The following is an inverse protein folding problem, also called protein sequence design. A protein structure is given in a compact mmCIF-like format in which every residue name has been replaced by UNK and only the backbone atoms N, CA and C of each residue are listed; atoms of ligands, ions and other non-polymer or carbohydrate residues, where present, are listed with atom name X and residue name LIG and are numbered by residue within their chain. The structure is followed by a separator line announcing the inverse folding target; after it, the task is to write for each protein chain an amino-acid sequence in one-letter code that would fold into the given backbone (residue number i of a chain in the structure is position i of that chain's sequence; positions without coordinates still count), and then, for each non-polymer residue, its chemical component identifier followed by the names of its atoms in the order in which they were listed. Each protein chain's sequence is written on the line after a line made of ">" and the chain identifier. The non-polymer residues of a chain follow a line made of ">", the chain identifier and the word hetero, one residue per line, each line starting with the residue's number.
data_IF_847100210158
#
_entry.id   IF_847100210158
#
_cell.length_a   1.000
_cell.length_b   1.000
_cell.length_c   1.000
_cell.angle_alpha   90.00
_cell.angle_beta   90.00
_cell.angle_gamma   90.00
#
_symmetry.space_group_name_H-M   'P 1'
#
loop_
_entity.id
_entity.type
_entity.pdbx_description
1 polymer ?
#
# COMPACT_ATOMS: atom_id res chain seq x y z
N UNK A 1 11.07 26.45 50.50
CA UNK A 1 10.59 26.47 48.66
C UNK A 1 8.72 27.02 49.17
N UNK A 2 8.50 27.67 48.60
CA UNK A 2 7.27 28.64 48.50
C UNK A 2 6.16 27.75 47.58
N UNK A 3 5.15 27.20 47.95
CA UNK A 3 4.42 26.25 47.12
C UNK A 3 3.73 27.77 46.17
N UNK A 4 3.29 27.34 44.81
CA UNK A 4 2.91 28.23 43.54
C UNK A 4 1.66 27.90 44.38
N UNK A 5 0.90 29.39 43.85
CA UNK A 5 -0.80 29.16 44.22
C UNK A 5 -1.25 28.30 43.46
N UNK A 6 -2.32 27.57 43.15
CA UNK A 6 -3.25 26.64 42.41
C UNK A 6 -3.10 27.32 40.99
N UNK A 7 -4.01 29.02 41.34
CA UNK A 7 -3.88 30.00 39.85
C UNK A 7 -2.48 30.15 39.16
N UNK A 8 -1.43 29.94 39.54
CA UNK A 8 -0.05 30.57 39.08
C UNK A 8 0.32 28.49 38.42
N UNK A 9 0.01 27.59 39.06
CA UNK A 9 0.10 26.61 38.50
C UNK A 9 -0.36 26.20 37.23
N UNK A 10 -1.97 26.23 37.47
CA UNK A 10 -2.62 26.12 36.05
C UNK A 10 -2.24 27.59 34.67
N UNK A 11 -1.91 28.32 35.43
CA UNK A 11 -1.35 29.21 34.06
C UNK A 11 0.06 28.59 33.61
N UNK A 12 1.26 28.25 34.77
CA UNK A 12 2.39 27.54 33.93
C UNK A 12 1.97 26.15 33.10
N UNK A 13 1.46 25.59 33.99
CA UNK A 13 0.45 24.33 32.69
C UNK A 13 0.32 24.75 31.21
N UNK A 14 -0.68 25.52 31.19
CA UNK A 14 -0.96 26.16 29.87
C UNK A 14 -0.31 26.52 29.31
N UNK A 15 1.30 27.46 29.46
CA UNK A 15 2.56 28.13 29.16
C UNK A 15 3.27 27.20 28.65
N UNK A 16 3.18 25.91 29.46
CA UNK A 16 4.52 24.87 29.09
C UNK A 16 3.56 23.82 28.14
N UNK A 17 1.96 23.48 27.80
CA UNK A 17 1.58 22.69 26.79
C UNK A 17 1.50 24.03 25.54
N UNK A 18 1.41 25.25 25.49
CA UNK A 18 2.00 25.86 24.47
C UNK A 18 3.26 26.00 23.54
N UNK A 19 4.22 25.70 24.72
CA UNK A 19 5.57 25.93 24.49
C UNK A 19 5.95 24.79 24.02
N UNK A 20 5.00 23.75 24.62
CA UNK A 20 5.76 22.03 23.86
C UNK A 20 4.99 22.12 22.31
N UNK A 21 3.87 22.50 22.24
CA UNK A 21 3.14 22.63 20.93
C UNK A 21 3.66 23.39 19.91
N UNK A 22 4.82 24.53 20.13
CA UNK A 22 5.13 25.16 19.19
C UNK A 22 6.73 25.19 19.21
N UNK A 23 7.50 23.93 19.94
CA UNK A 23 9.05 24.10 20.02
C UNK A 23 9.24 22.86 19.80
N UNK A 24 8.60 21.55 20.22
CA UNK A 24 8.39 20.29 20.54
C UNK A 24 8.74 20.56 22.27
N UNK A 25 9.41 19.09 22.55
CA UNK A 25 9.79 18.41 24.02
C UNK A 25 10.51 19.14 24.61
N UNK A 26 11.51 19.92 24.44
CA UNK A 26 12.87 20.96 24.64
C UNK A 26 12.21 22.37 24.62
N UNK A 27 10.63 23.02 24.67
CA UNK A 27 10.71 23.92 24.55
C UNK A 27 10.40 24.75 26.04
N UNK A 28 11.28 25.33 26.57
CA UNK A 28 11.65 26.27 28.03
C UNK A 28 10.87 27.31 27.85
N UNK A 29 10.07 27.56 28.83
CA UNK A 29 9.55 28.86 29.27
C UNK A 29 10.95 29.85 29.40
N UNK A 30 11.08 30.90 28.89
CA UNK A 30 12.04 31.71 29.60
C UNK A 30 11.86 32.99 29.75
N UNK A 31 11.72 32.67 31.30
CA UNK A 31 11.78 33.49 32.90
C UNK A 31 12.41 34.77 33.08
N UNK A 32 13.73 34.31 32.57
CA UNK A 32 14.51 35.37 33.27
C UNK A 32 14.92 36.31 31.97
N UNK A 33 14.83 37.73 32.51
CA UNK A 33 14.96 38.90 31.60
C UNK A 33 16.41 38.74 31.09
N UNK A 34 17.15 38.31 31.55
CA UNK A 34 18.32 38.19 30.53
C UNK A 34 17.93 36.88 29.10
N UNK A 35 17.85 36.01 29.34
CA UNK A 35 17.39 35.08 28.14
C UNK A 35 16.12 35.37 27.36
N UNK A 36 15.42 36.10 28.11
CA UNK A 36 14.71 36.46 26.53
C UNK A 36 14.98 37.95 26.02
N UNK A 37 15.80 38.58 26.41
CA UNK A 37 16.70 39.87 25.84
C UNK A 37 17.00 39.78 24.57
N UNK A 38 17.94 38.58 24.70
CA UNK A 38 18.68 37.86 22.72
C UNK A 38 17.16 37.62 22.13
N UNK A 39 16.02 37.12 22.47
CA UNK A 39 15.08 36.22 21.40
C UNK A 39 14.19 37.24 21.26
N UNK A 40 13.57 38.11 22.11
CA UNK A 40 13.20 39.38 21.41
C UNK A 40 13.86 40.06 20.30
N UNK A 41 14.99 40.51 20.93
CA UNK A 41 16.18 40.68 19.64
C UNK A 41 16.38 40.74 18.22
N UNK A 42 16.12 39.37 18.31
CA UNK A 42 16.68 38.32 17.59
C UNK A 42 15.56 38.34 16.41
N UNK A 43 14.29 38.19 16.95
CA UNK A 43 12.94 38.26 16.69
C UNK A 43 13.14 39.75 15.92
N UNK A 44 13.14 40.75 16.78
CA UNK A 44 13.15 42.03 15.74
C UNK A 44 14.19 42.00 14.63
N UNK A 45 15.21 41.76 14.99
CA UNK A 45 16.54 41.81 13.99
C UNK A 45 15.76 41.29 12.74
N UNK A 46 15.49 40.25 12.67
CA UNK A 46 15.34 39.03 11.75
C UNK A 46 13.55 39.06 11.06
N UNK A 47 12.60 40.14 11.56
CA UNK A 47 11.36 40.45 11.00
C UNK A 47 11.29 41.52 10.35
N UNK A 48 12.08 42.14 9.86
CA UNK A 48 12.87 43.28 9.02
C UNK A 48 11.70 44.50 9.04
N UNK A 49 11.00 44.61 9.80
CA UNK A 49 9.77 45.38 9.94
C UNK A 49 9.44 46.10 11.38
N UNK A 50 8.57 47.18 11.59
CA UNK A 50 8.74 47.30 12.86
C UNK A 50 7.07 46.59 13.56
N UNK A 51 7.82 46.48 14.93
CA UNK A 51 6.63 45.57 15.60
C UNK A 51 5.83 46.72 16.35
N UNK A 52 4.86 46.68 17.12
CA UNK A 52 4.48 46.89 18.26
C UNK A 52 4.55 45.21 19.75
N UNK A 53 3.95 45.56 20.56
CA UNK A 53 4.22 44.86 21.66
C UNK A 53 3.11 44.01 21.40
N UNK A 54 1.80 43.84 21.25
CA UNK A 54 0.89 42.65 20.68
C UNK A 54 1.33 41.95 19.88
N UNK A 55 2.22 42.38 18.55
CA UNK A 55 2.61 41.28 17.64
C UNK A 55 3.77 40.51 18.03
N UNK A 56 4.83 41.24 18.77
CA UNK A 56 6.47 41.06 19.27
C UNK A 56 5.40 39.55 20.61
N UNK A 57 4.31 40.06 21.24
CA UNK A 57 3.69 38.79 21.96
C UNK A 57 3.29 37.65 21.73
N UNK A 58 2.61 38.38 20.06
CA UNK A 58 2.38 37.15 19.33
C UNK A 58 2.78 36.15 18.78
N UNK A 59 3.95 36.40 18.76
CA UNK A 59 4.95 35.97 17.56
C UNK A 59 6.22 34.76 18.92
N UNK A 60 6.08 35.96 19.83
CA UNK A 60 6.96 34.45 21.22
C UNK A 60 5.80 34.07 22.47
N UNK A 61 4.62 33.76 21.72
CA UNK A 61 3.35 33.56 22.30
C UNK A 61 4.02 32.35 22.87
N UNK A 62 3.75 31.70 24.31
CA UNK A 62 4.27 30.61 25.16
C UNK A 62 5.87 30.78 25.50
N UNK A 63 6.50 31.12 24.78
CA UNK A 63 8.30 31.39 25.12
C UNK A 63 8.19 32.39 26.08
N UNK A 64 8.24 33.46 25.96
CA UNK A 64 8.45 35.00 26.93
C UNK A 64 7.01 35.46 27.04
N UNK A 65 6.74 35.32 28.75
CA UNK A 65 5.66 36.01 29.49
C UNK A 65 4.89 37.14 28.94
N UNK A 66 4.19 37.99 28.62
CA UNK A 66 3.88 39.51 28.83
C UNK A 66 5.05 40.43 29.65
N UNK A 67 4.54 40.44 30.79
CA UNK A 67 5.26 40.40 32.01
C UNK A 67 6.72 41.02 31.62
N UNK A 68 7.62 39.59 31.24
CA UNK A 68 8.63 39.51 31.10
C UNK A 68 9.11 40.47 29.80
N UNK A 69 8.38 40.57 28.67
CA UNK A 69 8.63 40.54 27.48
C UNK A 69 8.43 42.62 27.86
N UNK A 70 7.43 42.88 28.19
CA UNK A 70 7.82 44.05 28.44
C UNK A 70 9.01 45.03 28.98
N UNK A 71 9.54 44.09 30.53
CA UNK A 71 10.57 44.40 31.47
C UNK A 71 12.48 44.41 30.22
N UNK A 72 12.18 43.35 29.17
CA UNK A 72 13.20 42.91 28.06
C UNK A 72 13.02 44.74 27.03
N UNK A 73 11.79 44.40 26.71
CA UNK A 73 11.90 46.07 25.76
C UNK A 73 12.01 47.21 26.65
N UNK A 74 11.69 47.60 27.76
CA UNK A 74 12.22 48.73 28.15
C UNK A 74 13.68 48.63 28.67
N UNK A 75 14.42 47.68 28.70
CA UNK A 75 15.54 47.57 29.75
C UNK A 75 16.73 47.29 27.75
N UNK A 76 15.93 46.95 27.21
CA UNK A 76 16.71 46.85 25.52
C UNK A 76 16.72 48.69 25.17
N UNK A 77 15.45 49.02 25.52
CA UNK A 77 15.41 50.74 24.97
C UNK A 77 15.98 51.69 25.64
N UNK A 78 16.43 51.36 27.34
CA UNK A 78 16.82 52.15 28.10
C UNK A 78 18.35 51.94 27.69
N UNK A 79 18.98 51.05 27.39
CA UNK A 79 20.60 50.89 27.34
C UNK A 79 21.14 52.25 26.39
N UNK A 80 19.71 52.61 25.43
CA UNK A 80 20.39 53.61 24.32
C UNK A 80 20.66 55.10 24.92
N UNK A 81 19.45 55.63 25.77
CA UNK A 81 19.17 56.73 26.47
C UNK A 81 20.86 57.60 26.59
N UNK A 82 21.18 56.80 27.88
CA UNK A 82 22.38 57.36 28.35
C UNK A 82 23.79 57.80 27.82
N UNK A 83 23.52 58.21 26.54
CA UNK A 83 24.52 58.50 25.23
C UNK A 83 24.44 59.59 24.46
N UNK A 84 23.44 60.24 24.64
CA UNK A 84 23.22 61.56 24.32
C UNK A 84 23.08 62.65 24.71
N UNK A 85 24.42 64.17 24.79
CA UNK A 85 23.97 64.91 25.52
C UNK A 85 25.06 64.99 26.89
N UNK A 86 26.05 64.94 26.42
CA UNK A 86 27.10 65.25 27.33
C UNK A 86 27.54 66.18 26.65
N UNK A 87 27.14 67.75 26.68
CA UNK A 87 27.72 68.77 26.64
C UNK A 87 28.59 68.86 27.10
N UNK A 88 30.09 68.58 26.47
CA UNK A 88 31.30 68.19 27.57
C UNK A 88 31.93 69.37 26.78
N UNK A 89 32.12 70.63 26.55
CA UNK A 89 32.98 71.51 25.73
C UNK A 89 34.87 71.43 26.45
N UNK A 90 35.35 70.42 25.48
CA UNK A 90 36.33 70.68 25.78
C UNK A 90 37.56 70.40 24.89
N UNK A 91 38.12 71.26 24.27
CA UNK A 91 39.37 71.80 23.67
C UNK A 91 40.43 70.56 23.82
N UNK A 92 41.08 70.17 23.57
CA UNK A 92 42.38 69.97 23.24
C UNK A 92 43.47 69.27 21.98
N UNK A 93 43.75 70.24 21.16
CA UNK A 93 45.33 70.08 21.00
C UNK A 93 45.73 68.89 20.04
N UNK A 94 45.83 69.49 18.33
CA UNK A 94 46.93 68.61 17.87
C UNK A 94 47.53 67.72 18.43
N UNK A 95 48.64 67.13 18.16
CA UNK A 95 49.60 66.64 18.10
C UNK A 95 50.10 65.79 16.96
N UNK A 96 50.87 66.92 15.75
CA UNK A 96 51.53 66.09 14.64
C UNK A 96 52.52 65.60 14.96
N UNK A 97 52.64 63.63 14.94
CA UNK A 97 54.23 63.45 14.88
C UNK A 97 54.40 62.47 13.13
N UNK A 98 54.97 62.73 12.47
CA UNK A 98 55.89 63.01 11.51
C UNK A 98 56.08 61.00 11.20
N UNK A 99 56.12 60.37 10.26
CA UNK A 99 56.64 59.34 9.08
C UNK A 99 58.22 58.55 9.90
N UNK A 100 58.13 57.66 10.33
CA UNK A 100 59.44 56.49 9.76
C UNK A 100 59.36 55.53 8.95
N UNK A 101 59.86 55.17 8.23
CA UNK A 101 60.44 53.94 7.57
C UNK A 101 60.06 52.58 7.40
N UNK A 102 60.10 52.51 5.63
CA UNK A 102 59.96 51.12 5.50
C UNK A 102 61.13 50.18 5.99
N UNK A 103 60.73 48.82 6.46
CA UNK A 103 62.11 47.94 6.52
C UNK A 103 61.00 46.73 5.97
N UNK A 104 61.56 45.99 4.89
CA UNK A 104 61.13 44.78 4.41
C UNK A 104 61.40 43.88 5.20
N UNK A 105 60.82 42.61 5.20
CA UNK A 105 60.50 41.56 5.97
C UNK A 105 59.98 40.56 5.57
N UNK A 106 60.62 39.39 5.56
CA UNK A 106 60.79 38.07 5.39
C UNK A 106 59.20 37.57 5.16
N UNK A 107 58.79 36.43 4.22
CA UNK A 107 57.88 35.77 4.29
C UNK A 107 57.57 35.22 5.75
N UNK A 108 56.67 35.19 6.13
CA UNK A 108 55.87 34.81 7.46
C UNK A 108 55.23 33.26 7.32
N UNK A 109 55.96 32.63 8.38
CA UNK A 109 55.18 30.73 8.20
C UNK A 109 53.88 30.67 8.82
N UNK A 110 52.84 30.00 8.34
CA UNK A 110 51.86 29.84 8.45
C UNK A 110 51.21 28.91 9.57
N UNK A 111 50.06 30.12 10.43
CA UNK A 111 49.74 29.98 11.28
C UNK A 111 49.06 28.68 11.41
N UNK A 112 49.54 27.67 12.43
CA UNK A 112 49.13 26.37 13.12
C UNK A 112 47.90 27.30 13.87
N UNK A 113 46.69 26.24 13.71
CA UNK A 113 45.61 26.02 14.64
C UNK A 113 45.39 26.23 15.52
N UNK A 114 45.35 26.96 16.35
CA UNK A 114 45.58 26.88 18.07
C UNK A 114 44.08 26.33 18.98
N UNK A 115 43.76 25.38 19.43
CA UNK A 115 42.91 24.39 19.61
C UNK A 115 42.89 25.50 21.57
N UNK A 116 42.15 26.46 21.45
CA UNK A 116 40.66 26.31 22.76
C UNK A 116 39.87 27.51 22.43
N UNK A 117 38.94 27.13 22.80
CA UNK A 117 38.16 28.09 22.48
C UNK A 117 37.54 28.78 23.77
N UNK A 118 38.30 29.96 24.26
CA UNK A 118 37.79 30.54 24.76
C UNK A 118 36.75 31.67 23.55
N UNK A 119 35.38 30.80 24.35
CA UNK A 119 34.29 31.86 23.63
C UNK A 119 34.38 33.08 24.18
N UNK A 120 34.79 33.82 23.30
CA UNK A 120 34.30 35.45 23.60
C UNK A 120 33.02 35.33 23.86
N UNK A 121 32.39 35.49 25.17
CA UNK A 121 30.85 35.41 25.43
C UNK A 121 31.02 36.64 24.98
N UNK A 122 29.45 36.62 23.78
CA UNK A 122 29.08 37.74 23.04
C UNK A 122 28.37 38.69 24.40
N UNK A 123 29.04 39.30 24.90
CA UNK A 123 28.28 39.93 26.05
C UNK A 123 27.92 41.44 26.23
N UNK A 124 27.73 41.49 24.62
CA UNK A 124 27.12 42.83 24.36
C UNK A 124 26.35 42.48 23.06
N UNK A 125 25.35 42.00 23.01
CA UNK A 125 24.45 42.43 22.06
C UNK A 125 24.16 43.54 21.44
N UNK A 126 25.07 44.26 20.17
CA UNK A 126 24.70 45.67 20.02
C UNK A 126 23.53 46.54 19.76
N UNK A 127 22.71 46.09 21.01
CA UNK A 127 21.32 46.50 21.29
C UNK A 127 21.19 48.15 20.94
N UNK A 128 22.23 48.61 20.55
CA UNK A 128 22.58 49.96 20.26
C UNK A 128 21.49 50.33 18.75
N UNK A 129 21.10 49.26 18.66
CA UNK A 129 20.24 49.25 17.17
C UNK A 129 18.38 49.36 17.21
N UNK A 130 18.33 48.83 18.84
CA UNK A 130 16.58 49.07 18.93
C UNK A 130 16.53 50.58 19.24
N UNK A 131 15.53 51.04 18.00
CA UNK A 131 15.01 52.21 18.28
C UNK A 131 13.38 51.81 18.45
N UNK A 132 12.58 52.91 19.37
CA UNK A 132 11.19 52.54 19.85
C UNK A 132 10.54 54.59 19.00
N UNK A 133 9.68 54.00 18.18
CA UNK A 133 8.76 55.15 18.16
C UNK A 133 7.69 55.32 18.74
N UNK A 134 7.64 56.02 19.47
CA UNK A 134 6.23 56.37 20.81
C UNK A 134 5.36 56.81 19.92
N UNK A 135 4.29 55.65 20.39
CA UNK A 135 2.48 56.48 19.95
C UNK A 135 2.41 56.56 20.84
N UNK A 136 0.28 57.41 20.71
CA UNK A 136 -0.09 57.12 21.74
C UNK A 136 -0.48 56.61 22.82
N UNK A 137 -0.17 55.40 22.57
CA UNK A 137 -0.27 53.98 23.52
C UNK A 137 0.49 53.16 24.17
N UNK A 138 0.80 51.95 24.62
CA UNK A 138 1.85 51.25 24.66
C UNK A 138 1.25 50.02 23.97
N UNK A 139 0.28 50.34 22.75
CA UNK A 139 -0.31 49.15 22.09
C UNK A 139 0.47 49.87 20.32
N UNK A 140 0.25 51.46 20.25
CA UNK A 140 0.71 51.62 19.37
C UNK A 140 2.36 52.22 19.45
N UNK A 141 2.91 51.61 20.43
CA UNK A 141 4.36 51.93 20.41
C UNK A 141 4.92 50.78 19.30
N UNK A 142 5.89 51.22 18.44
CA UNK A 142 6.69 50.22 17.53
C UNK A 142 8.32 50.33 18.01
N UNK A 143 8.25 49.02 18.44
CA UNK A 143 10.00 48.70 18.36
C UNK A 143 10.58 47.98 16.89
N UNK A 144 12.08 48.71 16.71
CA UNK A 144 12.52 48.23 15.31
C UNK A 144 14.16 48.11 15.71
N UNK A 145 14.87 47.71 15.13
CA UNK A 145 16.37 47.55 14.91
C UNK A 145 16.66 48.50 13.95
N UNK A 146 17.34 49.24 13.82
CA UNK A 146 17.78 50.48 12.83
C UNK A 146 18.69 49.51 12.16
N UNK A 147 18.60 49.41 10.98
CA UNK A 147 19.35 48.69 10.23
C UNK A 147 20.31 49.64 8.83
N UNK A 148 20.13 50.79 9.44
CA UNK A 148 21.23 52.11 8.34
C UNK A 148 22.44 51.72 9.29
N UNK A 149 22.77 51.16 10.47
CA UNK A 149 24.02 51.24 11.46
C UNK A 149 24.49 49.71 10.81
N UNK A 150 24.05 48.91 9.77
CA UNK A 150 24.42 47.46 9.48
C UNK A 150 25.53 48.19 8.57
N UNK A 151 27.04 46.71 8.62
CA UNK A 151 28.23 47.50 8.05
C UNK A 151 28.12 48.20 6.82
N UNK A 152 27.32 48.36 5.88
CA UNK A 152 26.59 48.53 4.74
C UNK A 152 26.14 49.95 4.60
N UNK A 153 26.54 50.48 5.68
CA UNK A 153 26.32 52.31 6.12
C UNK A 153 24.70 53.08 5.41
N UNK A 154 24.02 51.71 5.32
CA UNK A 154 22.66 52.41 4.85
C UNK A 154 22.65 52.43 3.26
N UNK A 155 23.52 52.43 2.49
CA UNK A 155 23.87 52.61 1.28
C UNK A 155 23.37 51.09 0.25
N UNK A 156 22.93 49.99 0.99
CA UNK A 156 22.82 48.74 0.75
C UNK A 156 24.13 47.48 0.34
N UNK A 157 23.62 46.81 -0.90
CA UNK A 157 25.34 46.07 -0.83
C UNK A 157 25.93 46.68 -2.04
N UNK A 158 27.13 46.77 -2.27
CA UNK A 158 27.46 47.47 -3.69
C UNK A 158 27.23 46.76 -4.96
N UNK A 159 27.08 47.23 -5.83
CA UNK A 159 26.71 46.74 -7.05
C UNK A 159 27.22 45.45 -7.72
N UNK A 160 28.29 45.21 -7.35
CA UNK A 160 29.21 43.78 -7.83
C UNK A 160 28.38 42.82 -7.20
N UNK A 161 28.26 43.14 -5.27
CA UNK A 161 27.98 41.86 -4.92
C UNK A 161 26.39 41.83 -4.99
N UNK A 162 25.74 42.89 -5.20
CA UNK A 162 23.97 42.80 -5.60
C UNK A 162 23.94 42.17 -6.96
N UNK A 163 24.68 41.95 -7.92
CA UNK A 163 24.65 40.86 -8.94
C UNK A 163 25.29 39.82 -8.64
N UNK A 164 25.92 39.60 -7.73
CA UNK A 164 26.74 38.28 -7.46
C UNK A 164 25.37 37.51 -6.67
N UNK A 165 24.99 38.54 -5.68
CA UNK A 165 23.88 37.91 -5.21
C UNK A 165 22.40 37.53 -6.08
N UNK A 166 22.10 38.30 -6.66
CA UNK A 166 21.18 37.90 -7.61
C UNK A 166 21.07 36.60 -8.65
N UNK A 167 22.71 36.48 -9.05
CA UNK A 167 23.01 35.53 -9.94
C UNK A 167 23.18 34.34 -9.15
N UNK A 168 23.10 34.07 -7.47
CA UNK A 168 23.15 33.07 -6.71
C UNK A 168 21.45 32.69 -6.66
N UNK A 169 21.16 33.25 -6.08
CA UNK A 169 19.65 33.64 -5.99
C UNK A 169 19.05 32.72 -7.48
N UNK A 170 18.63 33.39 -8.68
CA UNK A 170 18.69 32.93 -9.68
C UNK A 170 19.26 31.12 -9.77
N UNK A 171 20.16 31.08 -9.64
CA UNK A 171 21.13 29.48 -9.78
C UNK A 171 20.61 28.85 -8.45
N UNK A 172 20.19 29.33 -7.82
CA UNK A 172 19.20 28.57 -6.21
C UNK A 172 17.68 28.31 -6.83
N UNK A 173 16.82 28.70 -7.57
CA UNK A 173 16.03 29.06 -7.87
C UNK A 173 15.79 27.73 -8.93
N UNK A 174 16.79 27.64 -9.85
CA UNK A 174 16.81 27.11 -11.14
C UNK A 174 17.11 25.51 -10.41
N UNK A 175 18.46 25.29 -9.75
CA UNK A 175 18.32 24.08 -8.46
C UNK A 175 17.05 23.83 -8.14
N UNK A 176 16.49 24.73 -7.27
CA UNK A 176 15.00 24.41 -6.82
C UNK A 176 13.91 23.92 -7.46
N UNK A 177 13.55 24.46 -8.61
CA UNK A 177 12.67 24.08 -9.65
C UNK A 177 13.15 22.50 -10.01
N UNK A 178 14.37 22.23 -10.54
CA UNK A 178 15.22 20.88 -11.21
C UNK A 178 14.64 19.91 -10.45
N UNK A 179 14.89 20.25 -8.77
CA UNK A 179 14.80 19.04 -7.73
C UNK A 179 13.57 19.10 -7.74
N UNK A 180 12.44 19.49 -7.56
CA UNK A 180 11.13 19.84 -7.47
C UNK A 180 10.19 18.99 -8.60
N UNK A 181 11.20 19.35 -9.68
CA UNK A 181 10.24 18.15 -11.30
C UNK A 181 11.14 16.99 -10.92
N UNK A 182 12.52 16.65 -10.51
CA UNK A 182 13.08 15.42 -10.37
C UNK A 182 12.19 14.58 -9.25
N UNK A 183 11.59 15.38 -7.57
CA UNK A 183 11.01 14.57 -7.51
C UNK A 183 9.78 14.42 -7.35
N UNK A 184 8.91 15.39 -8.25
CA UNK A 184 7.39 14.94 -8.92
C UNK A 184 7.66 13.94 -9.55
N UNK A 185 8.51 13.64 -10.34
CA UNK A 185 9.14 12.32 -11.23
C UNK A 185 9.35 11.20 -10.79
N UNK A 186 9.89 11.12 -9.70
CA UNK A 186 10.42 10.11 -8.56
C UNK A 186 8.55 9.93 -8.46
N UNK A 187 8.08 10.30 -7.65
CA UNK A 187 6.41 10.28 -6.56
C UNK A 187 5.57 9.47 -8.26
N UNK A 188 6.24 9.56 -9.19
CA UNK A 188 4.85 9.33 -10.52
C UNK A 188 5.37 7.73 -10.85
N UNK A 189 6.88 7.32 -11.08
CA UNK A 189 7.72 6.45 -10.80
C UNK A 189 7.28 5.15 -9.60
N UNK A 190 7.36 6.12 -8.78
CA UNK A 190 7.10 5.37 -7.34
C UNK A 190 5.64 4.87 -7.23
N UNK A 191 4.47 5.74 -7.70
CA UNK A 191 3.12 5.33 -8.01
C UNK A 191 3.04 4.12 -9.35
N UNK A 192 3.42 4.74 -9.88
CA UNK A 192 3.25 2.91 -10.99
C UNK A 192 4.10 2.30 -10.99
N UNK A 193 5.29 2.11 -10.18
CA UNK A 193 5.55 0.92 -9.19
C UNK A 193 4.44 0.26 -8.47
N UNK A 194 4.12 1.15 -7.74
CA UNK A 194 3.29 0.40 -6.52
C UNK A 194 1.57 0.33 -6.85
N UNK A 195 1.40 0.43 -8.16
CA UNK A 195 0.19 -0.13 -8.50
C UNK A 195 0.48 -1.60 -9.92
N UNK A 196 1.73 -1.60 -10.04
CA UNK A 196 2.04 -3.26 -10.41
C UNK A 196 1.63 -3.98 -9.62
N UNK A 197 0.96 -5.12 -9.97
CA UNK A 197 1.17 -6.38 -8.78
C UNK A 197 2.48 -7.27 -8.41
N UNK A 198 2.04 -7.51 -7.15
CA UNK A 198 3.62 -7.71 -6.50
C UNK A 198 3.69 -9.77 -7.06
N UNK A 199 4.99 -9.59 -7.24
CA UNK A 199 5.22 -11.22 -7.80
C UNK A 199 4.75 -12.39 -7.04
N UNK A 200 4.21 -12.26 -6.00
CA UNK A 200 3.54 -13.01 -5.15
C UNK A 200 2.23 -12.86 -5.55
N UNK A 201 1.34 -12.06 -5.83
CA UNK A 201 0.55 -11.88 -6.54
C UNK A 201 -0.18 -12.66 -7.99
N UNK A 202 1.10 -12.47 -8.54
CA UNK A 202 1.43 -12.56 -10.04
C UNK A 202 1.83 -14.16 -9.78
N UNK A 203 2.25 -14.90 -8.83
CA UNK A 203 2.34 -16.57 -8.92
C UNK A 203 1.02 -17.36 -8.64
N UNK A 204 0.45 -16.14 -7.71
CA UNK A 204 -0.98 -17.02 -7.69
C UNK A 204 -2.05 -16.51 -8.82
N UNK A 205 -1.94 -15.42 -9.72
CA UNK A 205 -2.42 -15.39 -10.94
C UNK A 205 -2.51 -16.80 -11.44
N UNK A 206 -0.88 -16.76 -12.27
CA UNK A 206 -0.33 -17.91 -12.92
C UNK A 206 -0.95 -19.21 -12.15
N UNK A 207 -0.79 -19.62 -11.05
CA UNK A 207 -1.74 -20.38 -10.57
C UNK A 207 -2.56 -20.72 -11.15
N UNK A 208 -3.90 -19.55 -10.52
CA UNK A 208 -5.52 -20.02 -11.10
C UNK A 208 -5.17 -20.06 -12.22
N UNK A 209 -4.73 -19.23 -13.84
CA UNK A 209 -4.31 -19.84 -14.83
C UNK A 209 -4.61 -21.16 -14.99
N UNK A 210 -3.17 -21.68 -14.27
CA UNK A 210 -2.84 -23.42 -14.75
C UNK A 210 -4.18 -24.10 -14.30
N UNK A 211 -4.38 -23.68 -13.16
CA UNK A 211 -5.62 -24.68 -13.20
C UNK A 211 -6.77 -24.55 -13.88
N UNK A 212 -7.10 -23.21 -14.35
CA UNK A 212 -8.34 -23.54 -14.98
C UNK A 212 -8.00 -23.76 -16.57
N UNK A 213 -6.70 -23.80 -16.86
CA UNK A 213 -6.40 -24.49 -18.59
C UNK A 213 -6.29 -26.13 -18.57
N UNK A 214 -6.07 -26.44 -17.00
CA UNK A 214 -5.93 -27.99 -16.64
C UNK A 214 -7.66 -28.56 -16.80
N UNK A 215 -8.20 -27.50 -15.92
CA UNK A 215 -9.60 -27.89 -15.98
C UNK A 215 -10.47 -28.09 -17.52
N UNK A 216 -9.99 -27.16 -18.51
CA UNK A 216 -10.53 -26.98 -19.42
C UNK A 216 -10.00 -27.82 -20.81
N UNK A 217 -8.57 -28.27 -19.94
CA UNK A 217 -8.37 -29.55 -21.00
C UNK A 217 -9.14 -30.97 -20.49
N UNK A 218 -9.13 -31.08 -19.03
CA UNK A 218 -10.17 -32.45 -18.95
C UNK A 218 -11.21 -32.00 -19.46
N UNK A 219 -12.18 -31.40 -19.40
CA UNK A 219 -13.56 -30.96 -19.99
C UNK A 219 -13.35 -30.96 -22.17
N UNK A 220 -12.46 -30.53 -22.41
CA UNK A 220 -11.97 -30.68 -23.50
C UNK A 220 -12.12 -32.14 -24.29
N UNK A 221 -10.84 -33.32 -23.39
CA UNK A 221 -11.10 -34.40 -23.41
C UNK A 221 -12.75 -35.40 -23.04
N UNK A 222 -12.97 -35.16 -21.96
CA UNK A 222 -14.36 -35.95 -21.75
C UNK A 222 -15.29 -35.32 -23.18
N UNK A 223 -15.62 -34.21 -23.70
CA UNK A 223 -16.34 -33.84 -24.93
C UNK A 223 -16.04 -34.72 -25.93
N UNK A 224 -14.36 -34.76 -26.27
CA UNK A 224 -14.41 -35.69 -27.19
C UNK A 224 -14.62 -36.94 -27.39
N UNK A 225 -14.48 -37.96 -26.12
CA UNK A 225 -15.29 -38.86 -25.33
C UNK A 225 -16.62 -39.00 -25.88
N UNK A 226 -17.49 -38.84 -25.64
CA UNK A 226 -18.65 -37.96 -26.06
C UNK A 226 -18.69 -38.25 -26.92
N UNK A 227 -18.16 -37.08 -28.41
CA UNK A 227 -18.22 -37.07 -29.31
C UNK A 227 -17.60 -38.45 -30.08
N UNK A 228 -17.05 -38.93 -30.19
CA UNK A 228 -16.44 -40.53 -30.22
C UNK A 228 -17.69 -41.11 -29.98
N UNK A 229 -18.18 -41.79 -28.75
CA UNK A 229 -19.07 -42.21 -28.55
C UNK A 229 -20.43 -41.88 -29.33
N UNK A 230 -20.77 -40.68 -29.60
CA UNK A 230 -22.10 -40.70 -30.11
C UNK A 230 -22.12 -41.55 -31.56
N UNK A 231 -21.29 -40.61 -32.19
CA UNK A 231 -20.49 -41.43 -33.61
C UNK A 231 -20.49 -42.86 -33.65
N UNK A 232 -19.83 -43.16 -32.59
CA UNK A 232 -19.66 -45.12 -32.88
C UNK A 232 -21.43 -45.74 -32.86
N UNK A 233 -22.49 -44.21 -31.83
CA UNK A 233 -23.81 -45.17 -31.72
C UNK A 233 -24.91 -44.91 -32.63
N UNK A 234 -24.09 -44.15 -33.55
CA UNK A 234 -25.00 -43.67 -34.81
C UNK A 234 -25.32 -44.86 -36.07
N UNK A 235 -23.39 -45.18 -35.89
CA UNK A 235 -22.77 -46.58 -36.72
C UNK A 235 -23.80 -47.73 -36.86
N UNK A 236 -23.95 -47.81 -35.04
CA UNK A 236 -24.36 -49.48 -34.48
C UNK A 236 -26.06 -49.42 -34.79
N UNK A 237 -26.59 -47.92 -34.88
CA UNK A 237 -28.23 -47.60 -34.66
C UNK A 237 -28.28 -48.16 -36.72
N UNK A 238 -27.03 -47.40 -37.22
CA UNK A 238 -27.83 -47.47 -38.72
C UNK A 238 -27.13 -49.12 -39.32
N UNK A 239 -26.16 -49.88 -38.81
CA UNK A 239 -25.96 -50.74 -39.22
C UNK A 239 -27.31 -51.84 -38.61
N UNK A 240 -27.91 -52.15 -37.88
CA UNK A 240 -28.62 -52.49 -36.97
C UNK A 240 -29.79 -52.31 -38.07
N UNK A 241 -30.19 -50.74 -38.29
CA UNK A 241 -31.42 -50.73 -38.68
C UNK A 241 -31.54 -51.28 -40.14
N UNK A 242 -30.62 -51.16 -41.01
CA UNK A 242 -29.94 -52.10 -42.44
C UNK A 242 -29.76 -53.57 -41.99
N UNK A 243 -29.52 -54.08 -41.27
CA UNK A 243 -30.06 -55.84 -41.01
C UNK A 243 -31.20 -56.36 -40.73
N UNK A 244 -31.84 -55.00 -39.90
CA UNK A 244 -33.38 -55.22 -40.31
C UNK A 244 -34.54 -55.03 -40.90
N UNK A 245 -34.00 -54.34 -41.98
CA UNK A 245 -34.25 -53.94 -43.88
C UNK A 245 -34.35 -55.14 -44.34
N UNK A 246 -33.18 -55.60 -44.61
CA UNK A 246 -32.61 -57.11 -44.80
C UNK A 246 -33.40 -57.84 -44.48
N UNK A 247 -33.47 -58.39 -43.28
CA UNK A 247 -34.68 -59.34 -42.71
C UNK A 247 -35.57 -59.13 -43.29
N UNK A 248 -36.33 -58.10 -42.78
CA UNK A 248 -38.17 -57.73 -43.12
C UNK A 248 -38.04 -57.97 -44.74
N UNK A 249 -36.89 -58.05 -45.62
CA UNK A 249 -36.94 -58.02 -46.86
C UNK A 249 -37.08 -59.34 -47.48
N UNK A 250 -35.84 -60.24 -47.22
CA UNK A 250 -35.60 -61.77 -46.63
C UNK A 250 -37.38 -62.72 -46.58
N UNK A 251 -37.70 -62.11 -45.27
CA UNK A 251 -38.62 -62.28 -45.18
C UNK A 251 -40.39 -62.74 -45.57
N UNK A 252 -40.31 -61.17 -46.33
CA UNK A 252 -40.93 -60.75 -47.06
C UNK A 252 -40.98 -62.63 -48.51
N UNK A 253 -39.93 -62.04 -49.12
CA UNK A 253 -39.72 -62.84 -50.14
C UNK A 253 -39.88 -64.69 -49.61
N UNK A 254 -39.69 -64.65 -48.42
CA UNK A 254 -40.12 -66.34 -48.04
C UNK A 254 -41.06 -66.59 -47.89
N UNK A 255 -42.13 -65.42 -47.58
CA UNK A 255 -43.47 -65.72 -47.14
C UNK A 255 -44.27 -65.86 -48.99
N UNK A 256 -43.89 -65.03 -49.63
CA UNK A 256 -44.18 -64.52 -51.22
C UNK A 256 -44.27 -66.29 -51.53
N UNK A 257 -42.80 -66.94 -51.73
CA UNK A 257 -42.60 -67.82 -51.68
C UNK A 257 -43.59 -68.83 -51.44
N UNK A 258 -44.05 -69.37 -49.87
CA UNK A 258 -44.82 -69.74 -49.97
C UNK A 258 -46.08 -70.02 -50.23
N UNK A 259 -46.73 -68.90 -50.13
CA UNK A 259 -47.88 -68.42 -50.66
C UNK A 259 -48.08 -69.23 -52.50
N UNK A 260 -46.82 -68.75 -53.10
CA UNK A 260 -46.73 -69.30 -54.40
C UNK A 260 -46.97 -71.09 -54.53
N UNK A 261 -46.28 -71.58 -53.45
CA UNK A 261 -46.32 -73.20 -53.51
C UNK A 261 -47.32 -73.30 -52.76
N UNK A 262 -48.52 -72.80 -52.31
CA UNK A 262 -49.32 -73.54 -51.87
C UNK A 262 -50.49 -73.44 -52.93
N UNK A 263 -50.29 -72.34 -53.54
CA UNK A 263 -51.61 -72.47 -54.45
C UNK A 263 -51.15 -73.29 -55.79
N UNK A 264 -49.57 -73.09 -56.16
CA UNK A 264 -49.22 -74.10 -57.21
C UNK A 264 -49.49 -76.07 -56.72
N UNK A 265 -49.42 -76.18 -55.20
CA UNK A 265 -49.93 -77.61 -54.65
C UNK A 265 -50.59 -77.96 -54.15
N UNK A 266 -52.51 -77.05 -54.58
CA UNK A 266 -53.31 -76.92 -54.26
C UNK A 266 -53.59 -77.21 -52.47
N UNK A 267 -52.66 -77.04 -51.50
CA UNK A 267 -52.71 -77.30 -50.25
C UNK A 267 -52.19 -77.87 -49.95
N UNK A 268 -51.16 -78.84 -50.49
CA UNK A 268 -50.58 -80.13 -50.29
C UNK A 268 -49.33 -79.38 -49.20
N UNK A 269 -48.48 -78.01 -49.60
CA UNK A 269 -47.76 -77.33 -48.74
C UNK A 269 -48.73 -76.72 -48.14
N UNK A 270 -48.55 -76.36 -46.83
CA UNK A 270 -49.38 -75.27 -46.64
C UNK A 270 -48.29 -74.40 -45.77
N UNK A 271 -48.99 -72.85 -46.23
CA UNK A 271 -47.78 -71.83 -45.43
C UNK A 271 -47.71 -71.58 -43.89
N UNK A 272 -48.90 -71.93 -43.78
CA UNK A 272 -48.97 -71.67 -41.79
C UNK A 272 -48.11 -72.97 -41.13
N UNK A 273 -48.55 -74.46 -42.08
CA UNK A 273 -47.97 -75.02 -41.28
C UNK A 273 -46.29 -75.12 -41.60
N UNK A 274 -45.92 -74.63 -42.42
CA UNK A 274 -44.31 -74.71 -42.79
C UNK A 274 -43.46 -73.32 -41.87
N UNK A 275 -44.39 -72.17 -41.83
CA UNK A 275 -43.87 -71.24 -40.87
C UNK A 275 -43.96 -71.38 -38.91
N UNK A 276 -45.11 -72.58 -38.93
CA UNK A 276 -45.24 -73.23 -37.23
C UNK A 276 -44.18 -74.23 -36.94
N UNK A 277 -43.09 -74.33 -38.12
CA UNK A 277 -42.14 -76.09 -38.39
C UNK A 277 -43.04 -77.04 -38.04
N UNK A 278 -43.97 -77.50 -38.39
CA UNK A 278 -44.49 -78.45 -38.77
C UNK A 278 -44.95 -79.35 -40.02
N UNK A 279 -44.31 -78.18 -40.83
CA UNK A 279 -44.93 -78.08 -42.58
C UNK A 279 -44.10 -79.17 -43.33
N UNK A 280 -44.32 -79.80 -44.68
CA UNK A 280 -43.50 -80.37 -45.31
C UNK A 280 -41.99 -79.43 -45.76
N UNK A 281 -42.41 -78.47 -45.20
CA UNK A 281 -40.73 -77.63 -45.38
C UNK A 281 -40.37 -77.08 -44.06
N UNK A 282 -39.36 -77.38 -43.55
CA UNK A 282 -38.61 -77.25 -41.98
C UNK A 282 -38.10 -75.53 -42.33
N UNK A 283 -38.70 -74.61 -42.03
CA UNK A 283 -38.40 -73.54 -41.54
C UNK A 283 -38.56 -72.94 -40.06
N UNK A 284 -36.91 -72.76 -39.93
CA UNK A 284 -36.23 -72.15 -38.47
C UNK A 284 -36.75 -70.66 -38.49
N UNK A 285 -38.03 -70.84 -37.64
CA UNK A 285 -38.32 -69.00 -37.25
C UNK A 285 -37.33 -68.53 -36.61
N UNK A 286 -37.25 -67.43 -36.96
CA UNK A 286 -36.23 -66.49 -36.57
C UNK A 286 -36.84 -66.05 -35.14
N UNK A 287 -37.76 -66.40 -34.31
CA UNK A 287 -38.60 -66.44 -33.47
C UNK A 287 -37.62 -66.70 -32.26
N UNK A 288 -37.75 -67.71 -32.31
CA UNK A 288 -36.55 -69.03 -31.11
C UNK A 288 -35.48 -68.06 -30.42
N UNK A 289 -34.62 -67.82 -31.64
CA UNK A 289 -33.30 -67.29 -30.92
C UNK A 289 -33.60 -65.49 -30.42
N UNK A 290 -34.85 -64.67 -31.45
CA UNK A 290 -35.29 -63.58 -30.32
C UNK A 290 -35.38 -63.92 -29.04
N UNK A 291 -36.94 -64.88 -28.78
CA UNK A 291 -36.96 -65.28 -27.38
C UNK A 291 -36.06 -65.60 -26.76
N UNK A 292 -35.15 -66.07 -27.38
CA UNK A 292 -33.56 -66.62 -26.16
C UNK A 292 -32.66 -65.37 -25.92
N UNK A 293 -32.53 -64.49 -27.01
CA UNK A 293 -31.99 -63.03 -26.61
C UNK A 293 -32.45 -62.52 -25.64
N UNK A 294 -34.32 -62.30 -25.81
CA UNK A 294 -34.64 -61.45 -25.01
C UNK A 294 -35.15 -62.03 -23.70
N UNK A 295 -34.90 -63.58 -23.23
CA UNK A 295 -34.45 -64.06 -22.19
C UNK A 295 -33.35 -63.56 -21.15
N UNK A 296 -32.19 -64.25 -22.37
CA UNK A 296 -30.57 -63.64 -22.04
C UNK A 296 -30.91 -61.79 -21.39
N UNK A 297 -31.01 -61.34 -22.12
CA UNK A 297 -31.16 -59.51 -21.79
C UNK A 297 -31.65 -59.47 -20.81
N UNK A 298 -33.15 -60.43 -20.40
CA UNK A 298 -33.59 -60.23 -19.28
C UNK A 298 -33.00 -60.42 -17.56
N UNK A 299 -32.15 -61.98 -18.05
CA UNK A 299 -31.36 -62.43 -16.77
C UNK A 299 -30.04 -61.01 -16.57
N UNK A 300 -29.51 -61.03 -17.93
CA UNK A 300 -28.16 -60.37 -17.52
C UNK A 300 -28.81 -58.76 -17.03
N UNK A 301 -29.57 -58.01 -17.50
CA UNK A 301 -29.81 -56.51 -16.74
C UNK A 301 -30.33 -56.86 -14.56
N UNK A 302 -31.35 -58.11 -14.97
CA UNK A 302 -31.40 -58.62 -13.21
C UNK A 302 -30.14 -58.80 -12.45
N UNK A 303 -29.01 -59.66 -13.41
CA UNK A 303 -28.07 -59.76 -12.31
C UNK A 303 -27.00 -58.26 -12.12
N UNK A 304 -27.27 -57.42 -13.05
CA UNK A 304 -26.53 -56.29 -13.13
C UNK A 304 -26.95 -55.62 -11.91
N UNK A 305 -28.49 -55.78 -11.43
CA UNK A 305 -29.24 -54.58 -10.71
C UNK A 305 -28.89 -55.09 -9.47
N UNK A 306 -28.58 -56.32 -9.05
CA UNK A 306 -28.49 -56.99 -8.07
C UNK A 306 -26.89 -56.96 -7.85
N UNK A 307 -26.19 -56.62 -8.69
CA UNK A 307 -24.37 -56.12 -8.69
C UNK A 307 -24.39 -55.07 -7.68
N UNK A 308 -25.12 -53.91 -8.64
CA UNK A 308 -25.29 -52.41 -8.02
C UNK A 308 -25.76 -52.18 -6.53
N UNK A 309 -26.89 -53.26 -6.34
CA UNK A 309 -27.21 -52.82 -5.09
C UNK A 309 -26.12 -53.10 -4.09
N UNK A 310 -25.18 -54.84 -4.20
CA UNK A 310 -24.90 -55.39 -3.77
C UNK A 310 -23.32 -54.56 -3.45
N UNK A 311 -23.05 -53.74 -4.45
CA UNK A 311 -21.78 -51.97 -4.67
C UNK A 311 -22.02 -51.32 -3.79
N UNK A 312 -23.66 -50.78 -3.68
CA UNK A 312 -24.26 -49.92 -3.05
C UNK A 312 -24.24 -50.15 -1.06
N UNK A 313 -24.53 -51.33 -1.27
CA UNK A 313 -24.11 -52.09 0.53
C UNK A 313 -23.04 -52.22 1.12
N UNK A 314 -21.94 -52.33 0.09
CA UNK A 314 -20.10 -52.26 0.19
C UNK A 314 -19.92 -51.00 0.75
N UNK A 315 -20.55 -49.85 0.03
CA UNK A 315 -19.50 -48.33 -0.04
C UNK A 315 -20.41 -47.55 1.28
N UNK A 316 -21.50 -48.44 1.70
CA UNK A 316 -22.21 -47.59 3.45
C UNK A 316 -21.17 -48.20 4.66
N UNK A 317 -20.44 -49.09 4.13
CA UNK A 317 -19.65 -50.11 5.26
C UNK A 317 -18.36 -49.31 5.19
N UNK A 318 -17.96 -48.22 4.61
CA UNK A 318 -16.49 -48.20 4.23
C UNK A 318 -16.46 -46.96 4.69
N UNK A 319 -17.03 -45.61 5.38
CA UNK A 319 -16.57 -45.11 6.16
C UNK A 319 -15.24 -45.15 7.05
N UNK A 320 -14.38 -45.65 6.85
CA UNK A 320 -13.32 -45.89 7.71
C UNK A 320 -12.12 -44.79 7.40
N UNK A 321 -11.59 -43.94 8.88
CA UNK A 321 -10.92 -43.22 8.86
C UNK A 321 -9.75 -43.94 9.17
N UNK A 322 -8.62 -44.24 8.46
CA UNK A 322 -7.40 -44.66 8.77
C UNK A 322 -6.77 -43.20 9.42
N UNK A 323 -6.54 -43.27 10.79
CA UNK A 323 -5.90 -42.11 11.10
C UNK A 323 -4.20 -43.28 11.61
N UNK A 324 -2.93 -42.70 10.21
CA UNK A 324 -2.04 -43.25 10.32
C UNK A 324 -1.18 -42.43 11.80
N UNK A 325 -0.98 -42.94 12.89
CA UNK A 325 -0.12 -42.23 14.03
C UNK A 325 1.58 -42.40 13.08
N UNK A 326 2.36 -41.27 13.49
CA UNK A 326 3.50 -41.43 13.01
C UNK A 326 4.19 -42.14 13.61
N UNK A 327 5.51 -42.28 13.21
CA UNK A 327 6.81 -43.79 13.08
C UNK A 327 7.11 -44.09 14.32
N UNK A 328 6.43 -43.73 15.68
CA UNK A 328 7.09 -44.20 16.52
C UNK A 328 6.27 -44.74 17.94
N UNK A 329 5.14 -45.50 17.40
CA UNK A 329 4.03 -45.69 18.24
C UNK A 329 3.94 -46.99 17.19
N UNK A 330 3.84 -48.43 18.23
CA UNK A 330 3.91 -49.89 17.19
C UNK A 330 1.96 -49.32 16.69
N UNK A 331 1.78 -50.06 15.86
CA UNK A 331 0.59 -50.21 15.14
C UNK A 331 -0.25 -50.68 15.44
N UNK A 332 -1.01 -49.60 16.42
CA UNK A 332 -1.94 -50.17 16.92
C UNK A 332 -3.48 -49.68 15.90
N UNK A 333 -4.68 -50.81 15.37
CA UNK A 333 -5.90 -50.09 14.94
C UNK A 333 -6.68 -50.33 15.60
N UNK A 334 -7.29 -48.80 15.66
CA UNK A 334 -8.11 -49.05 17.09
C UNK A 334 -9.58 -48.48 16.36
N UNK A 335 -10.35 -49.37 16.66
CA UNK A 335 -11.92 -49.55 16.10
C UNK A 335 -12.99 -48.52 17.15
N UNK A 336 -13.11 -47.65 16.13
CA UNK A 336 -14.02 -46.58 17.20
C UNK A 336 -15.49 -46.53 16.49
N UNK A 337 -16.30 -46.99 17.44
CA UNK A 337 -17.48 -47.20 16.95
C UNK A 337 -18.43 -45.77 17.19
N UNK A 338 -18.85 -45.41 15.86
CA UNK A 338 -19.49 -44.36 15.91
C UNK A 338 -20.95 -44.14 15.99
N UNK A 339 -20.79 -43.92 17.34
CA UNK A 339 -21.97 -43.33 18.43
C UNK A 339 -22.24 -42.08 18.38
N UNK A 340 -22.86 -41.83 17.50
CA UNK A 340 -23.66 -40.13 16.87
C UNK A 340 -24.73 -39.42 17.71
N UNK A 341 -24.62 -39.93 19.28
CA UNK A 341 -25.46 -38.88 20.10
C UNK A 341 -24.84 -37.69 21.07
N UNK A 342 -24.13 -36.19 19.97
CA UNK A 342 -24.02 -35.79 21.70
C UNK A 342 -25.33 -34.88 21.81
N UNK A 343 -25.83 -35.48 22.44
CA UNK A 343 -26.77 -34.35 23.22
C UNK A 343 -26.22 -33.70 23.82
N UNK A 344 -26.62 -31.72 23.63
CA UNK A 344 -26.27 -30.67 23.85
C UNK A 344 -27.06 -30.32 24.93
N UNK A 345 -26.52 -30.04 26.57
CA UNK A 345 -27.02 -29.72 27.57
C UNK A 345 -26.31 -28.12 27.48
#
# INVERSE_FOLDING_TARGET
>A
MSKLSKAASTIRKKWMEAAIAKGGGDAKIVISQSEAQPLVYTLLRDSFRPMNITSIHDALKAVVPPPVLKTCLEAISIGNQDQEYSDGDECNDVIIKKPKKKSKRLPKPTPVPKPNGQKKVISRYDFDTLQVKGGRNANTTLYFCNQTKLENSGNGLNSSDRQDLMGAVQEASTKLKRLSESALSADRETSDLLRQPTNEELQHLLHTEEIMLSNLKEEVNNAQHYARNKAHVKRIKQSSARLVSEWRTRKRKCVDFLDMMEDATEGTVKKKKCLAGTGQIELESDETPLKEARAAHKYFKQRNTKQIEHEKCRKESSSFIGVILGANLSSGVIRVPFDNEIETK
#
